data_IF_550278088074
#
_entry.id   IF_550278088074
#
_cell.length_a   1.000
_cell.length_b   1.000
_cell.length_c   1.000
_cell.angle_alpha   90.00
_cell.angle_beta   90.00
_cell.angle_gamma   90.00
#
_symmetry.space_group_name_H-M   'P 1'
#
loop_
_entity.id
_entity.type
_entity.pdbx_description
1 polymer ?
#
# COMPACT_ATOMS: atom_id res chain seq x y z
N UNK A 1 7.39 13.24 -7.04
CA UNK A 1 6.50 12.25 -7.15
C UNK A 1 6.44 12.11 -5.92
N UNK A 2 7.79 11.55 -4.78
CA UNK A 2 7.13 10.61 -3.81
C UNK A 2 6.56 11.96 -2.75
N UNK A 3 5.91 11.50 -1.65
CA UNK A 3 5.13 11.79 -0.55
C UNK A 3 5.54 10.97 0.61
N UNK A 4 6.21 10.21 0.75
CA UNK A 4 6.63 9.11 1.33
C UNK A 4 7.51 8.25 1.40
N UNK A 5 8.22 8.17 2.13
CA UNK A 5 9.31 6.81 1.93
C UNK A 5 10.30 6.66 3.73
N UNK A 6 10.58 5.23 3.71
CA UNK A 6 11.34 5.00 4.66
C UNK A 6 12.49 4.11 3.76
N UNK A 7 13.67 3.99 4.87
CA UNK A 7 14.49 3.05 4.38
C UNK A 7 15.08 2.16 6.02
N UNK A 8 14.75 0.85 6.41
CA UNK A 8 15.09 0.37 7.76
C UNK A 8 15.33 -1.14 7.16
N UNK A 9 17.23 -0.92 7.14
CA UNK A 9 18.35 -1.93 6.64
C UNK A 9 18.14 -1.96 5.16
N UNK A 10 17.82 -3.26 4.74
CA UNK A 10 17.49 -3.73 3.27
C UNK A 10 16.57 -3.54 2.77
N UNK A 11 15.26 -2.53 3.38
CA UNK A 11 13.86 -2.60 3.06
C UNK A 11 13.80 -1.09 2.49
N UNK A 12 12.86 -0.85 1.48
CA UNK A 12 12.30 0.27 1.31
C UNK A 12 11.20 0.54 0.84
N UNK A 13 10.57 1.32 1.56
CA UNK A 13 9.14 1.41 1.61
C UNK A 13 8.37 2.99 1.11
N UNK A 14 7.79 2.89 0.14
CA UNK A 14 7.71 4.17 -0.02
C UNK A 14 5.98 4.46 -0.50
N UNK A 15 5.50 5.97 -0.52
CA UNK A 15 4.22 6.11 -1.15
C UNK A 15 4.69 7.41 -2.17
N UNK A 16 3.68 7.66 -3.45
CA UNK A 16 3.47 8.42 -4.16
C UNK A 16 2.47 9.68 -3.95
N UNK A 17 2.96 10.61 -5.06
CA UNK A 17 1.76 11.57 -4.50
C UNK A 17 0.95 10.70 -5.75
N UNK A 18 -0.36 11.55 -6.28
CA UNK A 18 -1.01 11.81 -6.97
C UNK A 18 -0.54 11.90 -8.27
N UNK A 19 -0.58 11.22 -9.24
CA UNK A 19 -0.29 10.67 -10.65
C UNK A 19 -0.98 10.70 -11.65
N UNK A 20 -1.44 11.31 -12.97
CA UNK A 20 -2.30 11.07 -13.89
C UNK A 20 -2.37 9.98 -14.62
N UNK A 21 -2.85 8.77 -14.20
CA UNK A 21 -3.19 7.65 -14.24
C UNK A 21 -4.87 7.28 -14.73
N UNK A 22 -5.28 7.31 -15.74
CA UNK A 22 -6.99 6.82 -16.25
C UNK A 22 -6.87 5.39 -15.63
N UNK A 23 -7.93 5.21 -14.51
CA UNK A 23 -8.35 3.88 -14.08
C UNK A 23 -8.11 2.83 -14.87
N UNK A 24 -8.89 3.23 -16.41
CA UNK A 24 -8.84 2.39 -18.05
C UNK A 24 -7.47 1.46 -18.14
N UNK A 25 -6.33 2.23 -18.01
CA UNK A 25 -5.17 1.99 -18.64
C UNK A 25 -4.20 1.42 -18.03
N UNK A 26 -4.11 -0.13 -17.65
CA UNK A 26 -3.13 -0.94 -16.97
C UNK A 26 -2.08 -0.52 -17.20
N UNK A 27 -1.56 -0.32 -18.15
CA UNK A 27 0.09 0.65 -18.19
C UNK A 27 0.51 1.67 -17.90
N UNK A 28 -0.67 2.26 -17.27
CA UNK A 28 0.08 4.22 -16.21
C UNK A 28 -0.03 3.93 -15.38
N UNK A 29 -1.22 2.87 -14.30
CA UNK A 29 -0.40 2.74 -13.03
C UNK A 29 1.14 2.05 -12.97
N UNK A 30 1.27 0.78 -14.11
CA UNK A 30 2.71 0.76 -14.36
C UNK A 30 3.47 1.63 -14.31
N UNK A 31 3.70 2.67 -14.90
CA UNK A 31 4.50 3.97 -14.94
C UNK A 31 4.60 4.63 -14.14
N UNK A 32 3.48 4.84 -13.09
CA UNK A 32 3.73 5.57 -12.02
C UNK A 32 4.25 4.64 -11.05
N UNK A 33 4.19 3.52 -11.38
CA UNK A 33 5.04 2.54 -10.26
C UNK A 33 6.59 2.49 -10.65
N UNK A 34 6.77 2.60 -11.82
CA UNK A 34 8.06 2.83 -12.28
C UNK A 34 8.57 4.38 -11.97
N UNK A 35 8.10 5.20 -12.61
CA UNK A 35 8.52 6.91 -12.20
C UNK A 35 8.70 6.78 -10.68
N UNK A 36 7.78 6.15 -9.74
CA UNK A 36 7.99 6.20 -8.59
C UNK A 36 9.62 5.94 -7.67
N UNK A 37 9.59 4.34 -8.28
CA UNK A 37 11.01 3.79 -7.90
C UNK A 37 12.12 4.54 -8.50
N UNK A 38 11.93 5.22 -9.84
CA UNK A 38 13.15 5.96 -10.66
C UNK A 38 13.33 7.05 -9.64
N UNK A 39 12.17 7.69 -8.97
CA UNK A 39 12.38 9.24 -8.18
C UNK A 39 12.94 8.96 -7.01
N UNK A 40 13.38 7.53 -6.09
CA UNK A 40 14.20 6.80 -5.17
C UNK A 40 15.78 6.34 -5.91
N UNK A 41 15.79 6.51 -6.81
CA UNK A 41 17.15 6.11 -7.27
C UNK A 41 17.33 4.76 -7.64
N UNK A 42 16.08 4.18 -7.91
CA UNK A 42 15.55 2.53 -8.28
C UNK A 42 15.48 2.40 -9.34
N UNK A 43 16.28 2.78 -10.82
CA UNK A 43 15.23 2.61 -12.10
C UNK A 43 15.09 1.61 -12.72
N UNK A 44 16.17 0.55 -11.90
CA UNK A 44 16.30 -0.73 -12.92
C UNK A 44 15.48 -1.90 -11.43
N UNK A 45 14.98 -1.02 -11.05
CA UNK A 45 14.55 -1.97 -9.44
C UNK A 45 12.81 -3.28 -10.27
N UNK A 46 12.87 -4.08 -10.74
CA UNK A 46 11.62 -5.21 -10.93
C UNK A 46 10.36 -5.14 -10.14
N UNK A 47 9.45 -4.78 -10.96
CA UNK A 47 8.45 -4.36 -9.99
C UNK A 47 7.03 -5.49 -10.53
N UNK A 48 6.62 -6.02 -8.94
CA UNK A 48 5.06 -6.74 -9.74
C UNK A 48 3.98 -6.04 -8.46
N UNK A 49 2.86 -6.25 -9.56
CA UNK A 49 1.50 -5.41 -9.35
C UNK A 49 0.44 -6.95 -9.41
N UNK A 50 -0.83 -6.49 -9.18
CA UNK A 50 -1.64 -7.07 -9.66
C UNK A 50 -2.85 -6.22 -10.48
N UNK A 51 -3.98 -7.40 -10.78
CA UNK A 51 -5.62 -6.92 -10.72
C UNK A 51 -5.78 -6.77 -9.66
N UNK A 52 -6.34 -5.57 -9.10
CA UNK A 52 -7.09 -5.37 -7.50
C UNK A 52 -8.54 -5.70 -7.92
N UNK A 53 -9.26 -6.40 -6.74
CA UNK A 53 -10.61 -6.67 -6.92
C UNK A 53 -11.39 -6.27 -5.70
N UNK A 54 -11.05 -5.95 -4.84
CA UNK A 54 -11.52 -5.14 -3.55
C UNK A 54 -11.47 -6.47 -2.47
N UNK A 55 -10.79 -7.63 -2.61
CA UNK A 55 -10.89 -8.77 -2.02
C UNK A 55 -9.73 -9.00 -1.19
N UNK A 56 -9.02 -10.43 -1.24
CA UNK A 56 -7.71 -10.61 -0.04
C UNK A 56 -7.03 -11.71 -1.20
N UNK A 57 -7.15 -11.88 -2.00
CA UNK A 57 -6.60 -13.18 -2.54
C UNK A 57 -5.15 -12.57 -2.63
N UNK A 58 -3.85 -13.42 -2.36
CA UNK A 58 -2.62 -13.54 -2.42
C UNK A 58 -2.25 -13.99 -3.86
N UNK A 59 -1.70 -12.75 -3.85
CA UNK A 59 -0.28 -13.52 -5.01
C UNK A 59 1.25 -13.08 -4.70
N UNK A 60 1.46 -14.39 -4.45
CA UNK A 60 3.36 -14.60 -4.24
C UNK A 60 4.07 -14.89 -5.08
N UNK A 61 5.10 -13.88 -5.45
CA UNK A 61 6.03 -13.45 -6.63
C UNK A 61 7.61 -14.14 -6.29
N UNK A 62 7.40 -15.54 -6.64
CA UNK A 62 8.47 -16.27 -6.11
C UNK A 62 9.38 -16.72 -7.31
N UNK A 63 8.91 -15.85 -8.22
CA UNK A 63 10.53 -15.55 -9.79
C UNK A 63 10.89 -14.89 -10.04
N UNK A 64 11.77 -14.25 -10.67
CA UNK A 64 12.46 -13.18 -10.89
C UNK A 64 11.74 -12.22 -11.93
N UNK A 65 11.98 -11.55 -12.19
CA UNK A 65 11.91 -10.16 -13.02
C UNK A 65 12.34 -9.70 -13.68
N UNK A 66 12.65 -9.21 -14.52
CA UNK A 66 13.65 -8.64 -15.29
C UNK A 66 13.72 -7.21 -14.64
N UNK A 67 15.05 -6.48 -14.94
CA UNK A 67 15.52 -5.29 -14.69
C UNK A 67 14.37 -4.67 -15.54
N UNK A 68 14.08 -3.58 -15.00
CA UNK A 68 13.09 -2.33 -15.39
C UNK A 68 11.62 -2.87 -15.95
N UNK A 69 11.62 -4.06 -15.80
CA UNK A 69 10.07 -4.57 -16.00
C UNK A 69 9.26 -4.17 -15.17
N UNK A 70 7.94 -4.18 -15.42
CA UNK A 70 6.65 -3.97 -14.47
C UNK A 70 5.84 -5.25 -14.94
N UNK A 71 5.76 -6.21 -14.24
CA UNK A 71 5.10 -7.54 -14.24
C UNK A 71 3.58 -7.73 -13.71
N UNK A 72 2.40 -8.31 -14.24
CA UNK A 72 1.19 -8.07 -13.43
C UNK A 72 1.10 -9.74 -13.15
N UNK A 73 1.42 -10.02 -11.70
CA UNK A 73 1.95 -11.13 -11.25
C UNK A 73 0.47 -11.72 -11.09
N UNK A 74 -0.94 -11.67 -11.25
CA UNK A 74 -1.56 -12.05 -11.41
C UNK A 74 -3.23 -11.06 -10.57
N UNK A 75 -4.26 -11.87 -10.13
CA UNK A 75 -5.24 -11.47 -9.82
C UNK A 75 -5.30 -11.13 -8.02
N UNK A 76 -5.33 -9.97 -7.47
CA UNK A 76 -5.76 -10.26 -6.13
C UNK A 76 -5.20 -8.78 -5.46
N UNK A 77 -5.67 -8.76 -3.93
CA UNK A 77 -5.09 -7.57 -3.57
C UNK A 77 -4.24 -7.65 -2.73
N UNK A 78 -3.45 -8.64 -2.13
CA UNK A 78 -2.04 -9.15 -1.75
C UNK A 78 -0.92 -9.57 -2.48
N UNK A 79 0.15 -8.69 -1.72
CA UNK A 79 1.04 -9.27 -3.09
C UNK A 79 1.85 -9.33 -1.76
N UNK A 80 3.15 -10.84 -2.34
CA UNK A 80 4.27 -10.78 -1.33
C UNK A 80 4.84 -11.51 -2.02
N UNK A 81 6.31 -11.67 -1.52
CA UNK A 81 7.47 -11.71 -1.95
C UNK A 81 8.88 -11.91 -1.16
N UNK A 82 9.99 -13.17 -0.98
CA UNK A 82 10.67 -13.02 -0.19
C UNK A 82 12.04 -12.78 -1.09
N UNK A 83 11.78 -12.79 -2.32
CA UNK A 83 12.66 -11.86 -3.61
C UNK A 83 13.33 -10.78 -3.02
N UNK A 84 14.71 -10.76 -3.18
CA UNK A 84 15.42 -9.48 -3.23
C UNK A 84 15.28 -8.63 -4.31
N UNK A 85 15.57 -7.58 -4.86
CA UNK A 85 15.40 -6.92 -5.86
C UNK A 85 14.43 -6.70 -6.80
N UNK A 86 13.11 -7.33 -5.89
CA UNK A 86 12.18 -7.23 -6.41
C UNK A 86 11.26 -6.52 -5.45
N UNK A 87 10.28 -4.92 -5.97
CA UNK A 87 9.40 -4.54 -5.45
C UNK A 87 7.58 -4.67 -6.15
N UNK A 88 6.77 -4.61 -4.70
CA UNK A 88 5.87 -5.08 -4.95
C UNK A 88 4.82 -3.70 -4.88
N UNK A 89 3.98 -3.36 -5.91
CA UNK A 89 3.46 -2.06 -5.70
C UNK A 89 1.82 -2.88 -5.90
N UNK A 90 1.44 -1.61 -5.15
CA UNK A 90 -0.55 -1.56 -4.83
C UNK A 90 -0.67 0.22 -5.28
N UNK A 91 -2.00 -0.04 -6.35
CA UNK A 91 -2.17 1.43 -6.65
C UNK A 91 -3.64 1.65 -5.84
N UNK A 92 -3.68 3.01 -5.40
CA UNK A 92 -5.11 3.52 -4.44
C UNK A 92 -5.36 4.87 -5.11
N UNK A 93 -6.75 4.92 -4.88
CA UNK A 93 -7.56 6.43 -4.74
C UNK A 93 -8.40 6.16 -3.35
N UNK A 94 -8.45 6.30 -2.36
CA UNK A 94 -9.03 6.92 -1.07
C UNK A 94 -8.95 5.03 -0.36
N UNK A 95 -9.01 3.65 -1.11
CA UNK A 95 -8.50 2.67 -0.06
C UNK A 95 -6.92 2.84 0.27
N UNK A 96 -7.01 2.01 1.45
CA UNK A 96 -6.18 1.63 2.21
C UNK A 96 -4.83 1.04 1.59
N UNK A 97 -4.08 1.52 1.63
CA UNK A 97 -2.43 0.66 1.13
C UNK A 97 -2.19 0.65 2.19
N UNK A 98 -1.33 -0.74 2.40
CA UNK A 98 -0.44 -1.00 3.79
C UNK A 98 0.31 -1.70 3.08
N UNK A 99 2.04 -1.34 3.26
CA UNK A 99 3.07 -2.19 2.91
C UNK A 99 3.68 -2.70 4.36
N UNK A 100 3.93 -4.26 4.22
CA UNK A 100 4.25 -5.04 5.50
C UNK A 100 5.95 -5.16 5.07
N UNK A 101 6.60 -5.28 5.90
CA UNK A 101 8.33 -5.87 5.74
C UNK A 101 8.44 -6.53 7.33
N UNK A 102 9.43 -7.45 6.79
CA UNK A 102 9.94 -8.51 7.74
C UNK A 102 11.46 -8.22 7.33
N UNK A 103 12.78 -9.12 7.68
CA UNK A 103 14.16 -9.36 7.74
C UNK A 103 14.01 -10.00 5.82
N UNK A 104 13.26 -10.96 5.65
CA UNK A 104 13.57 -12.04 4.56
C UNK A 104 12.45 -11.58 3.89
N UNK A 105 11.22 -10.56 3.87
CA UNK A 105 10.39 -10.78 2.57
C UNK A 105 9.33 -9.65 2.96
N UNK A 106 8.59 -9.07 1.84
CA UNK A 106 7.92 -7.94 1.44
C UNK A 106 6.62 -8.17 1.32
N UNK A 107 5.49 -7.74 1.96
CA UNK A 107 4.19 -7.57 1.07
C UNK A 107 3.14 -6.09 0.97
N UNK A 108 2.90 -5.99 -0.09
CA UNK A 108 1.75 -5.03 -0.21
C UNK A 108 0.46 -5.38 -0.54
N UNK A 109 -0.24 -4.31 0.39
CA UNK A 109 -2.07 -4.88 0.66
C UNK A 109 -3.00 -3.39 -0.31
N UNK A 110 -3.47 -3.86 -0.66
CA UNK A 110 -4.58 -3.21 -0.95
C UNK A 110 -5.98 -3.38 -0.09
N UNK A 111 -6.43 -2.40 0.68
CA UNK A 111 -7.55 -2.53 1.52
C UNK A 111 -8.51 -1.67 1.12
N UNK A 112 -9.16 -1.68 0.17
CA UNK A 112 -11.12 -0.96 0.22
C UNK A 112 -11.72 -1.47 1.55
N UNK A 113 -12.71 -1.15 1.74
CA UNK A 113 -13.93 -1.91 2.66
C UNK A 113 -14.18 -2.82 2.30
N UNK A 114 -14.56 -3.49 1.29
CA UNK A 114 -14.89 -4.72 1.05
C UNK A 114 -13.41 -5.78 1.36
N UNK A 115 -12.37 -5.51 0.84
CA UNK A 115 -11.04 -5.75 1.35
C UNK A 115 -10.81 -5.74 2.94
N UNK A 116 -10.93 -4.91 3.69
CA UNK A 116 -11.24 -4.77 4.87
C UNK A 116 -12.11 -5.63 5.83
N UNK A 117 -13.20 -6.21 5.02
CA UNK A 117 -14.32 -6.88 6.08
C UNK A 117 -13.79 -8.22 5.77
N UNK A 118 -13.46 -8.60 4.33
CA UNK A 118 -12.50 -9.56 4.12
C UNK A 118 -11.62 -9.99 4.91
N UNK A 119 -10.68 -8.95 5.42
CA UNK A 119 -9.89 -9.56 6.89
C UNK A 119 -8.12 -9.26 5.67
N UNK A 120 -7.88 -8.49 4.43
CA UNK A 120 -6.97 -8.47 3.78
C UNK A 120 -5.63 -7.88 4.39
N UNK A 121 -5.51 -7.09 5.54
CA UNK A 121 -4.90 -6.35 6.53
C UNK A 121 -3.99 -8.02 7.14
N UNK A 122 -5.20 -8.65 7.47
CA UNK A 122 -4.61 -9.70 8.42
C UNK A 122 -4.04 -10.80 7.33
N UNK A 123 -4.25 -11.22 6.09
CA UNK A 123 -4.43 -12.12 5.37
C UNK A 123 -2.75 -11.63 4.47
N UNK A 124 -2.79 -10.28 4.83
CA UNK A 124 -1.25 -9.87 4.44
C UNK A 124 -0.17 -10.39 5.09
N UNK A 125 -0.07 -10.24 6.75
CA UNK A 125 0.61 -10.90 7.89
C UNK A 125 0.56 -11.88 7.70
N UNK A 126 -0.12 -12.80 6.85
CA UNK A 126 -0.28 -14.51 7.25
C UNK A 126 0.42 -14.91 6.17
N UNK A 127 0.27 -14.21 5.08
CA UNK A 127 1.13 -14.70 3.60
C UNK A 127 2.82 -14.16 4.25
N UNK A 128 2.98 -13.31 4.42
CA UNK A 128 3.94 -12.49 5.14
C UNK A 128 4.83 -13.87 5.96
N UNK A 129 4.30 -14.15 6.68
CA UNK A 129 4.76 -15.23 7.58
C UNK A 129 5.12 -16.37 6.87
N UNK A 130 3.97 -17.02 6.32
CA UNK A 130 4.05 -18.04 5.62
C UNK A 130 5.32 -18.28 4.43
N UNK A 131 5.39 -17.23 3.32
CA UNK A 131 6.92 -17.11 2.59
C UNK A 131 7.77 -16.73 3.57
N UNK A 132 8.19 -15.90 4.55
CA UNK A 132 8.85 -15.51 4.89
C UNK A 132 9.87 -16.32 6.32
N UNK A 133 8.82 -17.23 6.50
CA UNK A 133 8.88 -18.35 7.79
C UNK A 133 8.99 -17.38 9.12
N UNK A 134 8.67 -15.80 8.95
CA UNK A 134 8.86 -15.14 10.52
C UNK A 134 7.63 -14.99 11.03
N UNK A 135 7.81 -14.71 11.94
CA UNK A 135 6.88 -14.16 13.19
C UNK A 135 6.04 -13.29 12.80
N UNK A 136 4.43 -12.92 12.88
CA UNK A 136 4.00 -11.59 13.25
C UNK A 136 4.82 -10.41 14.07
N UNK A 137 5.41 -11.34 15.34
CA UNK A 137 6.37 -9.93 16.16
C UNK A 137 7.33 -9.14 15.81
N UNK A 138 7.95 -9.92 14.73
CA UNK A 138 9.32 -9.59 13.96
C UNK A 138 8.89 -8.33 12.82
N UNK A 139 8.01 -8.16 12.27
CA UNK A 139 7.16 -7.12 11.57
C UNK A 139 7.21 -6.15 11.35
N UNK A 140 6.77 -5.33 10.77
CA UNK A 140 6.92 -3.98 10.97
C UNK A 140 5.52 -3.57 9.58
N UNK A 141 4.57 -2.59 9.73
CA UNK A 141 3.57 -2.07 8.69
C UNK A 141 3.44 -1.07 9.07
N UNK A 142 3.39 -0.12 7.43
CA UNK A 142 3.10 1.43 7.29
C UNK A 142 1.68 1.40 6.14
N UNK A 143 0.56 1.72 7.59
CA UNK A 143 -0.43 1.98 6.92
C UNK A 143 -0.22 3.61 5.91
N UNK A 144 -0.76 3.26 5.05
CA UNK A 144 -0.95 4.80 3.48
C UNK A 144 -1.80 5.54 3.45
N UNK A 145 -1.42 6.89 2.56
CA UNK A 145 -2.41 7.59 2.28
C UNK A 145 -4.23 6.97 2.16
N UNK A 146 -4.97 7.10 2.85
CA UNK A 146 -6.34 6.59 2.80
C UNK A 146 -7.37 7.61 2.83
N UNK A 147 -8.37 7.64 2.76
CA UNK A 147 -9.64 8.07 3.02
C UNK A 147 -9.69 8.28 4.87
N UNK A 148 -9.67 9.18 5.06
CA UNK A 148 -9.86 9.33 6.65
C UNK A 148 -11.45 9.14 6.92
N UNK A 149 -11.51 9.06 9.19
CA UNK A 149 -13.13 9.20 9.45
C UNK A 149 -13.51 10.20 8.80
N UNK A 150 -12.54 11.61 8.98
CA UNK A 150 -13.31 12.93 8.72
C UNK A 150 -13.89 12.80 7.39
N UNK A 151 -13.36 12.27 6.30
CA UNK A 151 -14.24 12.39 4.73
C UNK A 151 -15.06 11.10 4.41
N UNK A 152 -14.87 9.86 5.14
CA UNK A 152 -15.10 9.04 4.36
C UNK A 152 -16.62 8.43 4.88
N UNK A 153 -17.68 8.71 4.72
CA UNK A 153 -19.34 8.96 4.74
C UNK A 153 -19.75 7.47 3.79
N UNK A 154 -20.42 6.71 4.65
CA UNK A 154 -20.72 5.48 4.42
C UNK A 154 -22.42 5.23 4.88
N UNK A 155 -23.44 4.65 3.99
CA UNK A 155 -24.84 4.01 4.50
C UNK A 155 -24.80 2.91 5.43
N UNK A 156 -26.23 2.61 5.69
CA UNK A 156 -25.99 2.16 7.57
C UNK A 156 -25.78 0.60 6.70
N UNK A 157 -26.02 0.05 5.30
CA UNK A 157 -25.97 -1.38 5.39
C UNK A 157 -24.44 -1.16 4.99
N UNK A 158 -23.63 -0.44 4.75
CA UNK A 158 -21.53 -0.58 4.93
C UNK A 158 -21.61 -0.33 6.88
N UNK A 159 -22.35 -0.02 7.25
CA UNK A 159 -21.62 0.13 8.62
C UNK A 159 -22.35 -0.92 9.28
N UNK A 160 -23.65 -1.48 8.91
CA UNK A 160 -23.99 -2.48 9.94
C UNK A 160 -22.72 -3.76 9.64
N UNK A 161 -21.87 -3.86 8.91
CA UNK A 161 -20.72 -4.78 8.87
C UNK A 161 -19.55 -4.57 9.86
N UNK A 162 -19.15 -3.34 10.36
CA UNK A 162 -18.00 -2.92 11.16
C UNK A 162 -18.61 -2.90 12.24
N UNK A 163 -17.20 -2.58 13.04
CA UNK A 163 -17.75 -2.92 14.86
C UNK A 163 -17.57 -1.58 15.04
N UNK A 164 -18.69 -0.94 16.29
CA UNK A 164 -18.95 0.45 16.52
C UNK A 164 -17.69 1.24 17.26
N UNK A 165 -16.91 0.78 17.10
CA UNK A 165 -15.15 1.50 17.41
C UNK A 165 -14.62 2.29 16.17
N UNK A 166 -14.72 1.64 14.65
CA UNK A 166 -14.87 1.91 13.75
C UNK A 166 -15.45 3.15 13.04
N UNK A 167 -16.81 3.13 13.76
CA UNK A 167 -17.91 3.96 13.26
C UNK A 167 -17.94 5.45 13.91
N UNK A 168 -18.25 6.97 13.18
CA UNK A 168 -19.04 7.71 13.99
C UNK A 168 -19.83 8.12 13.22
N UNK A 169 -21.26 8.39 13.95
CA UNK A 169 -22.54 8.94 13.69
C UNK A 169 -22.21 9.99 12.64
N UNK A 170 -22.79 10.58 11.56
CA UNK A 170 -22.85 11.45 10.35
C UNK A 170 -24.35 11.63 10.20
N UNK A 171 -24.35 13.36 9.59
CA UNK A 171 -26.26 13.77 9.26
C UNK A 171 -26.99 12.54 8.82
N UNK A 172 -28.09 12.85 8.24
CA UNK A 172 -28.66 11.80 7.79
C UNK A 172 -28.84 10.38 7.98
N UNK A 173 -28.67 9.70 8.93
CA UNK A 173 -28.56 8.40 9.03
C UNK A 173 -27.14 8.13 8.13
N UNK A 174 -26.09 8.42 8.06
CA UNK A 174 -25.03 8.37 7.31
C UNK A 174 -23.84 7.69 8.58
N UNK A 175 -23.05 7.38 8.73
CA UNK A 175 -22.01 6.94 9.27
C UNK A 175 -20.57 7.57 8.78
N UNK A 176 -19.66 7.55 9.41
CA UNK A 176 -18.21 7.93 8.91
C UNK A 176 -17.15 6.39 9.15
N UNK A 177 -16.59 5.93 8.58
CA UNK A 177 -16.02 4.72 8.87
C UNK A 177 -14.38 5.36 9.57
N UNK A 178 -13.62 4.90 10.02
CA UNK A 178 -12.48 4.73 10.60
C UNK A 178 -12.10 3.52 9.62
N UNK A 179 -11.64 3.92 8.11
CA UNK A 179 -10.71 2.40 7.40
C UNK A 179 -9.61 2.27 7.40
N UNK A 180 -8.64 2.96 8.01
CA UNK A 180 -6.87 2.87 8.49
C UNK A 180 -7.08 2.36 10.17
N UNK A 181 -7.85 2.43 10.64
CA UNK A 181 -7.99 2.05 11.78
C UNK A 181 -8.61 1.01 12.15
N UNK A 182 -9.40 0.20 11.26
CA UNK A 182 -10.13 -1.06 11.29
C UNK A 182 -9.11 -2.16 10.90
N UNK A 183 -7.96 -1.24 10.12
CA UNK A 183 -7.00 -2.42 9.15
C UNK A 183 -6.25 -2.35 10.20
N UNK A 184 -5.80 -1.26 10.55
CA UNK A 184 -4.83 -1.29 12.15
C UNK A 184 -4.85 -2.17 13.15
N UNK A 185 -6.00 -2.32 13.76
CA UNK A 185 -6.37 -3.37 14.43
C UNK A 185 -6.78 -4.81 13.99
N UNK A 186 -6.88 -4.86 12.21
CA UNK A 186 -6.46 -5.97 12.16
C UNK A 186 -4.81 -7.01 12.18
N UNK A 187 -4.15 -5.74 11.89
CA UNK A 187 -2.49 -5.90 12.48
C UNK A 187 -2.34 -6.16 13.15
N UNK A 188 -2.57 -5.95 14.32
CA UNK A 188 -2.26 -6.33 15.70
C UNK A 188 -2.82 -7.71 16.17
N UNK A 189 -4.09 -7.55 15.63
CA UNK A 189 -4.75 -8.90 16.03
C UNK A 189 -4.03 -10.12 15.29
N UNK A 190 -3.72 -9.75 14.38
CA UNK A 190 -2.69 -10.61 13.25
C UNK A 190 -1.00 -10.74 14.36
N UNK A 191 -0.59 -10.28 14.95
CA UNK A 191 -0.18 -10.24 15.56
C UNK A 191 1.50 -9.21 15.66
N UNK A 192 1.13 -8.21 15.09
CA UNK A 192 2.16 -7.38 14.58
C UNK A 192 2.39 -6.08 15.86
N UNK A 193 3.17 -5.76 16.26
CA UNK A 193 3.69 -4.81 17.49
C UNK A 193 2.67 -3.44 17.53
N UNK A 194 1.92 -2.93 17.79
CA UNK A 194 0.92 -2.09 17.69
C UNK A 194 2.48 -0.72 17.45
N UNK A 195 3.38 -0.42 18.23
CA UNK A 195 4.63 0.26 18.20
C UNK A 195 5.31 -0.04 16.64
N UNK A 196 5.04 -1.17 15.98
CA UNK A 196 5.67 -1.22 14.77
C UNK A 196 4.70 -0.85 13.41
N UNK A 197 3.97 -0.66 13.82
CA UNK A 197 2.66 0.19 13.09
C UNK A 197 2.21 1.82 12.92
N UNK A 198 2.93 2.17 11.74
CA UNK A 198 3.10 3.30 11.56
C UNK A 198 1.35 3.82 10.48
N UNK A 199 0.72 4.46 10.85
CA UNK A 199 -0.28 5.13 10.59
C UNK A 199 -0.44 7.01 9.96
N UNK A 200 -0.09 7.13 8.54
CA UNK A 200 0.12 8.04 7.90
C UNK A 200 -1.05 8.95 8.09
N UNK A 201 -0.80 9.92 8.30
CA UNK A 201 -2.13 11.22 9.05
C UNK A 201 -2.82 11.81 7.53
N UNK A 202 -2.62 11.43 6.33
CA UNK A 202 -3.14 11.79 4.62
C UNK A 202 -4.10 10.90 5.06
N UNK A 203 -5.50 12.28 4.64
CA UNK A 203 -6.64 12.15 4.06
C UNK A 203 -6.92 12.59 2.99
N UNK A 204 -7.00 11.09 2.21
CA UNK A 204 -7.29 11.58 0.34
C UNK A 204 -8.16 12.98 0.05
N UNK A 205 -8.99 12.61 0.63
CA UNK A 205 -10.14 13.54 -0.18
C UNK A 205 -10.13 15.07 0.10
N UNK A 206 -9.81 15.38 1.93
CA UNK A 206 -9.11 16.71 2.16
C UNK A 206 -8.19 16.85 2.20
N UNK A 207 -7.09 16.10 1.85
CA UNK A 207 -5.54 16.50 2.31
C UNK A 207 -4.90 17.19 1.14
N UNK A 208 -5.58 18.09 0.06
CA UNK A 208 -5.23 18.63 -0.79
C UNK A 208 -4.94 17.91 -1.97
N UNK A 209 -4.92 18.40 -3.54
CA UNK A 209 -4.85 18.05 -4.83
C UNK A 209 -3.87 17.17 -4.89
N UNK A 210 -3.12 16.84 -4.35
CA UNK A 210 -1.64 16.39 -4.74
C UNK A 210 -1.60 14.82 -3.91
N UNK A 211 -2.77 14.35 -3.31
CA UNK A 211 -3.58 13.11 -2.86
C UNK A 211 -4.86 12.53 -4.24
N UNK A 212 -4.85 11.11 -4.69
CA UNK A 212 -5.98 10.83 -5.61
C UNK A 212 -7.04 10.77 -4.48
N UNK A 213 -8.00 10.91 -5.00
CA UNK A 213 -8.85 10.83 -4.40
C UNK A 213 -10.37 10.38 -5.14
N UNK A 214 -11.21 8.98 -5.27
CA UNK A 214 -12.13 9.01 -6.04
C UNK A 214 -13.28 9.48 -5.74
N UNK A 215 -13.77 9.77 -4.23
CA UNK A 215 -15.09 10.31 -3.37
C UNK A 215 -14.82 11.78 -3.73
N UNK A 216 -13.71 12.16 -4.18
CA UNK A 216 -13.62 13.83 -4.23
C UNK A 216 -13.99 14.29 -5.78
N UNK A 217 -12.84 12.96 -6.61
CA UNK A 217 -12.91 13.39 -8.16
C UNK A 217 -13.51 12.36 -9.54
N UNK A 218 -13.84 11.67 -8.53
CA UNK A 218 -14.74 10.35 -9.87
C UNK A 218 -13.79 9.44 -10.23
N UNK A 219 -14.29 9.39 -11.47
CA UNK A 219 -12.97 8.47 -12.61
C UNK A 219 -11.98 9.28 -12.96
N UNK A 220 -11.73 10.64 -12.55
CA UNK A 220 -10.95 11.67 -12.69
C UNK A 220 -9.88 11.53 -11.59
N UNK A 221 -10.18 10.95 -10.73
CA UNK A 221 -9.00 10.67 -9.50
C UNK A 221 -7.75 10.67 -9.99
N UNK A 222 -6.98 10.19 -10.83
CA UNK A 222 -5.45 9.41 -11.14
C UNK A 222 -5.42 8.44 -9.90
N UNK A 223 -4.32 8.09 -9.97
CA UNK A 223 -4.08 6.90 -8.80
C UNK A 223 -2.53 7.56 -7.82
N UNK A 224 -2.64 6.87 -6.91
CA UNK A 224 -1.35 6.77 -6.23
C UNK A 224 -0.86 5.32 -6.09
N UNK A 225 0.68 4.96 -5.65
CA UNK A 225 1.36 4.25 -5.51
C UNK A 225 1.79 4.05 -4.02
N UNK A 226 1.49 2.74 -3.62
CA UNK A 226 2.18 2.17 -2.61
C UNK A 226 3.30 1.12 -3.16
N UNK A 227 4.64 1.25 -3.06
CA UNK A 227 5.64 0.25 -2.94
C UNK A 227 6.62 0.15 -2.38
N UNK A 228 6.62 -1.31 -1.82
CA UNK A 228 7.72 -2.04 -0.70
C UNK A 228 9.09 -2.47 -1.55
N UNK A 229 9.87 -2.93 -1.28
CA UNK A 229 10.46 -3.85 -1.77
C UNK A 229 12.08 -4.08 -0.20
N UNK A 230 12.54 -5.72 -0.58
CA UNK A 230 13.52 -5.51 -0.06
C UNK A 230 14.94 -5.45 -1.06
N UNK A 231 15.65 -4.53 -0.70
CA UNK A 231 16.75 -4.66 -1.91
C UNK A 231 17.87 -5.75 -1.60
N UNK A 232 18.35 -5.78 -2.61
CA UNK A 232 19.71 -6.61 -2.47
C UNK A 232 21.05 -5.53 -1.25
N UNK A 233 21.28 -6.54 -1.01
CA UNK A 233 23.35 -6.12 0.34
C UNK A 233 23.68 -5.76 -1.19
N UNK A 234 24.19 -4.47 -1.10
CA UNK A 234 25.13 -3.84 -1.55
C UNK A 234 24.71 -2.62 -2.61
N UNK A 235 23.55 -2.73 -2.72
CA UNK A 235 22.94 -1.30 -3.66
C UNK A 235 22.41 -0.46 -2.67
N UNK A 236 23.29 0.11 -2.03
CA UNK A 236 23.12 1.14 -1.30
C UNK A 236 23.09 2.47 -2.44
N UNK A 237 22.16 3.36 -2.31
CA UNK A 237 21.49 4.46 -3.47
C UNK A 237 23.00 5.47 -3.69
N UNK A 238 23.70 6.01 -4.03
CA UNK A 238 24.42 7.21 -4.20
C UNK A 238 24.15 8.07 -3.01
N UNK A 239 25.03 8.52 -1.73
CA UNK A 239 24.24 9.43 -1.19
C UNK A 239 24.31 10.47 -1.54
N UNK A 240 23.13 11.94 -1.17
CA UNK A 240 22.68 12.96 -1.71
C UNK A 240 24.20 13.60 -1.87
N UNK A 241 25.29 13.58 -1.15
CA UNK A 241 26.54 14.03 -1.00
C UNK A 241 27.27 13.66 -2.12
N UNK A 242 26.99 12.99 -2.88
CA UNK A 242 27.59 12.24 -4.46
C UNK A 242 26.87 13.26 -5.73
N UNK A 243 26.17 14.19 -6.02
CA UNK A 243 25.86 15.35 -7.02
C UNK A 243 26.35 16.12 -6.96
N UNK A 244 27.26 16.63 -7.96
CA UNK A 244 27.60 17.72 -8.41
C UNK A 244 27.12 18.82 -8.62
N UNK A 245 27.68 20.00 -7.53
CA UNK A 245 27.22 21.28 -7.60
C UNK A 245 26.32 22.01 -9.13
N UNK A 246 24.95 22.25 -8.94
CA UNK A 246 24.37 22.75 -10.13
C UNK A 246 25.08 24.00 -10.58
#
# INVERSE_FOLDING_TARGET
MTLWETRRGAVLAAFSRRGDAPPEIPSATAHLARRLAESLGHADLPIARATQVHGRRVVAVRHGIPPRETELAGEGDVLVTTRPGVALAVQTADCVPILLFSEDGVAAVHAGWRGTLAGAAAEGVRALAEESGRTPSGMHAVIGPAIGICCYEIGGEVAASFAGDFLRRGCGGKFRLDLKGANRAQLVAAGVPADRIEVLPFCTRCGGPHLASYRRDGAGAGRMIGLVARLENGREAPSLDSLPPA
#
